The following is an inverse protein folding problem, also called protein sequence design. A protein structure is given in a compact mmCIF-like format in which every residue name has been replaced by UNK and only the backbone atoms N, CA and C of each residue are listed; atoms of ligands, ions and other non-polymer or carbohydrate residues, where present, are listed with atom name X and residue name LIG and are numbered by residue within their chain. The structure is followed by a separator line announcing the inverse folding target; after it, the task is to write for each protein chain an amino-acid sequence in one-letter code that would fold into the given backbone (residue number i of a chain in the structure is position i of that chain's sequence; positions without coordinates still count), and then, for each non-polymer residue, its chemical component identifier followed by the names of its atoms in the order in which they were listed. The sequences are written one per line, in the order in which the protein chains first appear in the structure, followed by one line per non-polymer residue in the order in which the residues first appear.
data_IF_317550005246
#
_entry.id   IF_317550005246
#
_cell.length_a   1.000
_cell.length_b   1.000
_cell.length_c   1.000
_cell.angle_alpha   90.00
_cell.angle_beta   90.00
_cell.angle_gamma   90.00
#
_symmetry.space_group_name_H-M   'P 1'
#
loop_
_entity.id
_entity.type
_entity.pdbx_description
1 polymer ?
#
# COMPACT_ATOMS: atom_id res chain seq x y z
N UNK A 1 -1.17 -5.03 44.83
CA UNK A 1 -0.35 -4.26 43.37
C UNK A 1 -0.38 -3.25 43.52
N UNK A 2 1.11 -2.15 43.25
CA UNK A 2 1.10 -0.97 43.60
C UNK A 2 1.27 -0.36 42.53
N UNK A 3 1.06 1.29 42.62
CA UNK A 3 0.76 2.10 41.11
C UNK A 3 1.99 2.12 40.36
N UNK A 4 3.33 1.49 40.21
CA UNK A 4 4.71 1.47 39.82
C UNK A 4 4.31 -0.08 39.28
N UNK A 5 3.53 -1.09 39.88
CA UNK A 5 3.58 -2.58 38.93
C UNK A 5 2.57 -2.29 37.62
N UNK A 6 1.29 -1.09 37.96
CA UNK A 6 0.61 -1.32 36.86
C UNK A 6 1.37 -0.50 35.95
N UNK A 7 2.03 0.62 36.05
CA UNK A 7 2.59 1.52 35.15
C UNK A 7 3.30 0.85 34.26
N UNK A 8 4.27 -0.52 34.49
CA UNK A 8 4.68 -1.31 34.08
C UNK A 8 4.22 -1.97 33.34
N UNK A 9 3.26 -2.99 33.68
CA UNK A 9 2.19 -3.78 32.84
C UNK A 9 1.59 -2.95 31.55
N UNK A 10 1.19 -1.43 31.67
CA UNK A 10 0.74 -0.60 30.71
C UNK A 10 2.05 -0.47 29.96
N UNK A 11 3.27 0.09 30.19
CA UNK A 11 4.28 0.03 29.50
C UNK A 11 4.81 -1.20 28.56
N UNK A 12 4.27 -2.62 29.15
CA UNK A 12 4.43 -3.87 28.79
C UNK A 12 3.65 -4.26 27.64
N UNK A 13 2.35 -3.85 27.79
CA UNK A 13 1.09 -4.11 26.80
C UNK A 13 1.44 -2.91 25.40
N UNK A 14 1.90 -2.08 26.08
CA UNK A 14 1.84 -1.16 24.62
C UNK A 14 3.14 -1.32 23.35
N UNK A 15 4.32 -1.75 24.90
CA UNK A 15 6.03 -2.27 23.97
C UNK A 15 5.25 -3.79 22.94
N UNK A 16 4.85 -4.77 24.16
CA UNK A 16 4.42 -6.01 23.05
C UNK A 16 3.52 -6.08 22.88
N UNK A 17 2.30 -5.08 22.22
CA UNK A 17 1.11 -4.86 21.68
C UNK A 17 -0.12 -6.20 22.39
N UNK A 18 -0.01 -5.91 23.42
CA UNK A 18 -1.41 -7.15 24.00
C UNK A 18 -2.62 -6.22 24.44
N UNK A 19 -3.64 -7.09 23.71
CA UNK A 19 -5.12 -6.56 23.77
C UNK A 19 -6.01 -6.57 25.08
N UNK A 20 -5.30 -7.17 25.92
CA UNK A 20 -6.24 -7.57 26.95
C UNK A 20 -5.21 -8.27 28.36
N UNK A 21 -5.36 -8.31 29.49
CA UNK A 21 -4.33 -8.74 30.20
C UNK A 21 -4.94 -9.59 31.88
N UNK A 22 -4.72 -10.90 32.39
CA UNK A 22 -4.62 -12.15 32.68
C UNK A 22 -3.71 -12.02 33.97
N UNK A 23 -4.55 -11.67 35.36
CA UNK A 23 -4.13 -12.06 36.51
C UNK A 23 -4.63 -12.94 37.65
N UNK A 24 -3.72 -13.91 38.32
CA UNK A 24 -4.53 -14.14 39.48
C UNK A 24 -3.92 -14.50 40.53
N UNK A 25 -4.49 -14.33 41.55
CA UNK A 25 -4.48 -14.15 43.21
C UNK A 25 -4.88 -14.62 44.22
N UNK A 26 -4.72 -15.36 45.13
CA UNK A 26 -5.65 -15.80 45.67
C UNK A 26 -6.95 -16.97 45.11
N UNK A 27 -8.37 -16.38 45.19
CA UNK A 27 -9.28 -17.30 44.25
C UNK A 27 -9.61 -16.50 43.08
N UNK A 28 -8.77 -15.45 42.63
CA UNK A 28 -9.13 -14.32 41.69
C UNK A 28 -8.67 -14.92 40.29
N UNK A 29 -8.97 -14.90 38.94
CA UNK A 29 -8.49 -14.60 37.91
C UNK A 29 -9.09 -13.76 36.68
N UNK A 30 -8.14 -13.23 36.32
CA UNK A 30 -8.24 -11.85 35.11
C UNK A 30 -8.03 -12.20 34.02
N UNK A 31 -8.52 -11.98 32.50
CA UNK A 31 -7.86 -12.39 31.25
C UNK A 31 -6.85 -11.80 30.15
N UNK A 32 -5.73 -12.42 29.14
CA UNK A 32 -4.52 -11.73 28.85
C UNK A 32 -4.73 -12.29 27.07
N UNK A 33 -4.61 -11.03 26.50
CA UNK A 33 -4.72 -12.06 24.32
C UNK A 33 -4.66 -10.54 23.72
N UNK A 34 -3.26 -10.38 22.73
CA UNK A 34 -3.53 -9.70 21.18
C UNK A 34 -3.95 -10.85 20.43
N UNK A 35 -5.02 -10.52 19.41
CA UNK A 35 -4.86 -11.26 18.69
C UNK A 35 -6.46 -11.42 18.66
N UNK A 36 -7.87 -10.97 17.91
CA UNK A 36 -8.80 -11.70 17.60
C UNK A 36 -9.15 -13.41 17.50
N UNK A 37 -9.59 -14.18 17.55
CA UNK A 37 -9.71 -15.34 17.43
C UNK A 37 -10.34 -15.60 15.55
N UNK A 38 -10.10 -15.67 14.17
CA UNK A 38 -10.32 -15.07 13.58
C UNK A 38 -11.58 -16.54 13.43
N UNK A 39 -12.86 -16.77 13.89
CA UNK A 39 -13.67 -17.41 13.40
C UNK A 39 -13.71 -18.12 12.44
N UNK A 40 -13.09 -19.28 12.06
CA UNK A 40 -13.27 -19.72 10.45
C UNK A 40 -14.55 -20.35 10.30
N UNK A 41 -15.61 -20.42 11.05
CA UNK A 41 -16.81 -20.80 11.02
C UNK A 41 -17.44 -19.56 10.05
N UNK A 42 -17.30 -18.24 10.99
CA UNK A 42 -17.69 -17.18 10.14
C UNK A 42 -17.24 -16.84 8.67
N UNK A 43 -15.99 -17.38 8.25
CA UNK A 43 -15.07 -17.24 7.20
C UNK A 43 -15.80 -18.34 6.32
N UNK A 44 -16.28 -19.09 6.66
CA UNK A 44 -16.85 -20.61 5.99
C UNK A 44 -18.06 -20.28 5.13
N UNK A 45 -19.24 -19.45 6.59
CA UNK A 45 -20.31 -18.78 5.98
C UNK A 45 -20.38 -17.98 5.02
N UNK A 46 -19.70 -17.08 5.22
CA UNK A 46 -19.06 -15.90 4.39
C UNK A 46 -19.10 -16.46 2.85
N UNK A 47 -18.29 -17.34 2.80
CA UNK A 47 -17.77 -17.72 1.54
C UNK A 47 -19.02 -18.83 0.85
N UNK A 48 -20.15 -19.41 1.72
CA UNK A 48 -20.96 -20.04 1.38
C UNK A 48 -22.11 -19.70 0.88
N UNK A 49 -21.90 -17.66 1.00
CA UNK A 49 -23.34 -17.46 0.26
C UNK A 49 -22.58 -16.05 -0.80
N UNK A 50 -21.70 -16.62 -0.98
CA UNK A 50 -21.34 -15.79 -3.02
C UNK A 50 -21.84 -16.73 -3.92
N UNK A 51 -22.78 -16.31 -4.69
CA UNK A 51 -23.16 -16.57 -5.27
C UNK A 51 -21.94 -17.15 -6.89
N UNK A 52 -22.18 -18.28 -7.21
CA UNK A 52 -21.19 -18.89 -8.33
C UNK A 52 -21.79 -18.08 -9.67
N UNK A 53 -20.97 -17.53 -10.34
CA UNK A 53 -21.02 -17.13 -11.57
C UNK A 53 -21.71 -18.43 -12.76
N UNK A 54 -22.61 -17.98 -12.92
CA UNK A 54 -23.34 -18.90 -13.83
C UNK A 54 -23.00 -18.65 -15.44
N UNK A 55 -22.01 -19.65 -15.93
CA UNK A 55 -21.17 -19.89 -17.00
C UNK A 55 -22.52 -20.43 -18.33
N UNK A 56 -22.79 -19.35 -18.76
CA UNK A 56 -23.77 -19.18 -20.48
C UNK A 56 -22.64 -20.02 -21.27
N UNK A 57 -23.30 -21.31 -21.88
CA UNK A 57 -22.54 -21.65 -22.95
C UNK A 57 -22.77 -20.65 -24.58
N UNK A 58 -21.66 -19.95 -24.73
CA UNK A 58 -21.73 -19.56 -25.93
C UNK A 58 -21.60 -20.48 -27.44
N UNK A 59 -22.89 -20.08 -27.90
CA UNK A 59 -23.03 -21.27 -29.61
C UNK A 59 -22.41 -20.84 -30.34
N UNK A 60 -21.49 -21.41 -31.96
CA UNK A 60 -21.37 -20.85 -32.28
C UNK A 60 -21.31 -19.82 -33.43
N UNK A 61 -20.73 -19.01 -34.76
CA UNK A 61 -21.47 -18.17 -35.29
C UNK A 61 -19.98 -17.35 -35.94
N UNK A 62 -19.34 -17.72 -36.56
CA UNK A 62 -18.16 -16.59 -37.38
C UNK A 62 -18.50 -16.05 -38.65
N UNK A 63 -19.02 -14.79 -38.83
CA UNK A 63 -18.33 -14.32 -39.75
C UNK A 63 -17.36 -13.84 -39.98
N UNK A 64 -16.88 -12.96 -41.20
CA UNK A 64 -15.18 -12.48 -41.09
C UNK A 64 -15.02 -10.91 -40.63
N UNK A 65 -13.82 -10.81 -40.77
CA UNK A 65 -13.38 -9.45 -39.86
C UNK A 65 -13.38 -8.29 -41.18
N UNK A 66 -13.72 -7.17 -40.64
CA UNK A 66 -13.04 -5.90 -41.59
C UNK A 66 -11.60 -5.69 -40.81
N UNK A 67 -11.49 -4.48 -41.73
CA UNK A 67 -9.68 -4.12 -41.70
C UNK A 67 -9.69 -3.45 -40.29
N UNK A 68 -8.02 -3.28 -39.81
CA UNK A 68 -7.43 -2.98 -38.89
C UNK A 68 -7.58 -0.77 -38.60
N UNK A 69 -8.28 -0.38 -37.64
CA UNK A 69 -7.79 1.00 -37.39
C UNK A 69 -6.74 1.39 -37.01
N UNK A 70 -6.12 2.27 -37.41
CA UNK A 70 -4.68 2.68 -36.76
C UNK A 70 -5.12 3.92 -35.76
N UNK A 71 -4.46 4.02 -34.65
CA UNK A 71 -4.34 5.00 -34.01
C UNK A 71 -2.89 5.76 -34.18
N UNK A 72 -2.63 6.99 -34.63
CA UNK A 72 -1.27 7.75 -34.99
C UNK A 72 -1.83 9.26 -34.85
N UNK A 73 -0.72 9.98 -34.44
CA UNK A 73 0.67 9.85 -33.80
C UNK A 73 0.26 10.35 -32.08
N UNK A 74 1.01 9.78 -31.30
CA UNK A 74 1.16 10.58 -30.26
C UNK A 74 2.81 10.44 -30.23
N UNK A 75 3.07 11.92 -29.96
CA UNK A 75 4.45 12.69 -30.71
C UNK A 75 5.66 12.30 -29.54
N UNK A 76 6.89 12.13 -29.64
CA UNK A 76 7.88 11.54 -28.47
C UNK A 76 8.13 10.79 -28.28
N UNK A 77 8.12 9.35 -28.29
CA UNK A 77 8.84 8.29 -27.81
C UNK A 77 10.27 7.93 -27.83
N UNK A 78 10.82 8.33 -26.68
CA UNK A 78 12.25 8.22 -26.23
C UNK A 78 12.40 6.56 -26.64
N UNK A 79 13.15 5.71 -26.58
CA UNK A 79 13.35 4.46 -26.80
C UNK A 79 13.06 3.41 -25.46
N UNK A 80 12.26 2.24 -25.52
CA UNK A 80 11.88 2.06 -24.64
C UNK A 80 12.98 1.88 -22.96
N UNK A 81 12.86 2.38 -22.33
CA UNK A 81 13.85 2.53 -20.99
C UNK A 81 14.92 4.02 -20.98
N UNK A 82 14.70 4.78 -21.75
CA UNK A 82 15.02 6.25 -21.87
C UNK A 82 14.21 7.10 -20.91
N UNK A 83 14.67 7.38 -19.96
CA UNK A 83 14.04 8.91 -19.10
C UNK A 83 14.87 9.98 -20.36
N UNK A 84 13.75 10.84 -20.05
CA UNK A 84 14.38 12.39 -20.97
C UNK A 84 15.37 13.38 -19.98
N UNK A 85 15.92 13.83 -20.54
CA UNK A 85 16.90 14.49 -19.89
C UNK A 85 17.14 15.30 -19.34
N UNK A 86 17.48 14.97 -17.58
CA UNK A 86 17.29 15.78 -16.29
C UNK A 86 15.81 15.12 -16.01
N UNK A 87 15.79 13.91 -16.01
CA UNK A 87 14.37 13.12 -15.45
C UNK A 87 14.74 11.92 -14.18
N UNK A 88 14.80 11.55 -13.55
CA UNK A 88 14.80 10.76 -12.77
C UNK A 88 13.86 10.47 -11.75
N UNK A 89 14.03 8.50 -11.72
CA UNK A 89 12.54 7.99 -11.11
C UNK A 89 12.82 7.86 -9.38
N UNK A 90 12.11 7.91 -8.76
CA UNK A 90 11.99 7.67 -7.16
C UNK A 90 11.27 6.01 -7.59
N UNK A 91 12.10 4.74 -7.10
CA UNK A 91 11.50 3.30 -7.13
C UNK A 91 11.13 3.19 -5.54
N UNK A 92 10.33 2.12 -5.71
CA UNK A 92 10.16 1.40 -4.56
C UNK A 92 11.30 0.69 -3.66
N UNK A 93 11.70 0.58 -2.45
CA UNK A 93 12.86 -0.27 -1.97
C UNK A 93 12.42 -1.20 -1.33
N UNK A 94 11.18 -1.72 -1.87
CA UNK A 94 10.45 -3.11 -1.01
C UNK A 94 8.84 -3.34 -1.67
N UNK A 95 8.50 -4.50 -1.11
CA UNK A 95 6.66 -4.79 -1.85
C UNK A 95 6.19 -4.81 -0.76
N UNK A 96 4.88 -3.96 -1.21
CA UNK A 96 3.84 -3.68 -0.23
C UNK A 96 2.96 -2.74 -1.22
N UNK A 97 2.11 -2.18 -0.26
CA UNK A 97 0.65 -0.93 -0.84
C UNK A 97 1.08 0.22 -1.10
N UNK A 98 1.37 0.73 -2.30
CA UNK A 98 1.59 2.27 -1.96
C UNK A 98 0.17 3.32 -1.88
N UNK A 99 0.49 4.44 -0.52
CA UNK A 99 0.00 5.44 -0.33
C UNK A 99 0.30 6.67 -0.37
N UNK A 100 -0.12 7.64 -1.31
CA UNK A 100 0.48 9.19 -1.53
C UNK A 100 -0.05 9.91 -0.08
N UNK A 101 -0.46 9.53 0.94
CA UNK A 101 -0.48 10.51 2.11
C UNK A 101 -0.62 9.38 3.46
N UNK A 102 -0.54 10.46 4.50
CA UNK A 102 -0.39 9.48 5.72
C UNK A 102 -1.48 8.65 6.54
N UNK A 103 -2.78 9.79 6.06
CA UNK A 103 -4.05 8.79 6.36
C UNK A 103 -5.24 8.94 5.23
N UNK A 104 -6.33 8.27 4.71
CA UNK A 104 -7.23 8.44 3.68
C UNK A 104 -7.85 10.13 3.95
N UNK A 105 -7.47 10.40 4.98
CA UNK A 105 -7.92 12.31 4.82
C UNK A 105 -6.69 13.38 5.04
N UNK A 106 -5.62 13.08 4.91
CA UNK A 106 -5.04 13.49 4.74
C UNK A 106 -4.49 14.31 3.43
N UNK A 107 -3.46 15.22 3.49
CA UNK A 107 -2.91 15.68 1.80
C UNK A 107 -1.87 14.81 1.65
N UNK A 108 -1.89 14.73 0.04
CA UNK A 108 -0.77 13.74 -0.39
C UNK A 108 0.96 14.37 0.01
N UNK A 109 1.88 13.48 0.87
CA UNK A 109 3.07 14.17 0.50
C UNK A 109 3.85 14.50 -0.25
N UNK A 110 3.40 14.09 -1.38
CA UNK A 110 3.66 14.87 -2.85
C UNK A 110 3.19 14.56 -3.90
N UNK A 111 2.83 15.81 -4.69
CA UNK A 111 2.16 15.95 -6.12
C UNK A 111 3.06 16.57 -6.78
N UNK A 112 2.29 16.77 -8.39
CA UNK A 112 2.76 16.89 -9.61
C UNK A 112 2.59 18.32 -9.19
N UNK A 113 4.52 19.05 -9.10
CA UNK A 113 4.40 20.58 -8.89
C UNK A 113 5.40 20.37 -7.62
N UNK A 114 5.28 19.44 -6.85
CA UNK A 114 5.88 19.42 -5.35
C UNK A 114 7.41 19.28 -5.47
N UNK A 115 8.23 20.67 -4.75
CA UNK A 115 9.25 20.46 -5.11
C UNK A 115 10.10 19.51 -3.46
N UNK A 116 10.86 18.83 -3.99
CA UNK A 116 11.32 17.93 -3.14
C UNK A 116 13.20 18.25 -2.90
N UNK A 117 13.41 17.50 -1.36
CA UNK A 117 14.52 17.12 -1.45
C UNK A 117 15.32 15.43 -1.19
N UNK A 118 16.53 14.94 -1.52
CA UNK A 118 16.55 13.73 -1.12
C UNK A 118 15.93 13.59 0.44
N UNK A 119 15.96 14.07 1.19
CA UNK A 119 15.56 13.29 2.69
C UNK A 119 13.61 14.14 2.74
N UNK A 120 12.94 14.66 1.63
CA UNK A 120 11.22 14.44 1.37
C UNK A 120 10.86 13.02 1.51
N UNK A 121 9.99 13.10 2.59
CA UNK A 121 8.76 12.15 2.30
C UNK A 121 7.77 12.41 0.62
N UNK A 122 7.81 11.29 0.26
CA UNK A 122 7.11 11.43 -0.63
C UNK A 122 5.72 10.05 -0.80
N UNK A 123 5.63 9.31 -0.16
CA UNK A 123 4.83 8.24 -0.01
C UNK A 123 4.86 7.66 1.09
N UNK A 124 3.87 6.64 1.50
CA UNK A 124 3.80 5.36 2.55
C UNK A 124 3.82 4.75 1.47
N UNK A 125 4.97 3.05 2.19
CA UNK A 125 4.45 1.75 1.70
C UNK A 125 3.97 1.40 2.56
N UNK A 126 3.15 0.26 2.48
CA UNK A 126 2.78 -0.56 4.07
C UNK A 126 3.10 -1.88 3.10
N UNK A 127 4.36 -2.45 4.70
CA UNK A 127 4.84 -3.93 4.20
C UNK A 127 4.44 -4.56 5.60
N UNK A 128 3.42 -5.85 5.18
CA UNK A 128 2.90 -6.70 6.88
C UNK A 128 2.65 -5.36 7.69
N UNK A 129 1.54 -4.88 7.48
CA UNK A 129 0.59 -3.67 8.40
C UNK A 129 1.97 -2.37 9.07
N UNK A 130 3.54 -2.59 8.15
CA UNK A 130 4.26 -1.50 8.56
C UNK A 130 4.01 -0.27 7.05
N UNK A 131 3.96 0.96 7.69
CA UNK A 131 3.81 2.03 7.36
C UNK A 131 5.23 2.30 6.99
N UNK A 132 5.99 2.38 6.23
CA UNK A 132 7.02 2.66 6.11
C UNK A 132 7.36 4.08 4.91
N UNK A 133 7.75 5.19 5.43
CA UNK A 133 7.67 6.49 4.53
C UNK A 133 8.92 6.41 3.71
N UNK A 134 8.71 6.47 2.39
CA UNK A 134 9.67 6.19 1.77
C UNK A 134 10.18 7.99 1.21
N UNK A 135 11.70 8.61 1.15
CA UNK A 135 11.86 9.53 1.00
C UNK A 135 12.23 8.99 -0.48
N UNK A 136 12.48 10.89 -1.06
CA UNK A 136 12.50 11.06 -3.02
C UNK A 136 14.21 10.73 -3.11
N UNK A 137 15.05 10.49 -2.22
CA UNK A 137 16.70 10.54 -2.73
C UNK A 137 17.26 11.39 -3.70
N UNK A 138 16.49 12.39 -4.38
CA UNK A 138 16.39 13.14 -5.66
C UNK A 138 15.88 14.47 -5.14
N UNK A 139 16.91 15.47 -5.36
CA UNK A 139 16.55 16.77 -5.49
C UNK A 139 15.79 17.27 -6.84
N UNK A 140 14.77 17.76 -6.28
CA UNK A 140 14.01 18.22 -7.77
C UNK A 140 12.58 18.47 -7.92
N UNK A 141 11.87 19.04 -8.89
CA UNK A 141 10.44 18.55 -8.62
C UNK A 141 9.82 17.76 -8.88
N UNK A 142 8.45 17.14 -9.00
CA UNK A 142 7.40 15.86 -9.19
C UNK A 142 6.97 16.53 -10.82
N UNK A 143 7.17 15.60 -11.45
CA UNK A 143 6.12 15.80 -12.96
C UNK A 143 5.26 14.79 -12.95
N UNK A 144 5.70 13.36 -12.34
CA UNK A 144 4.73 12.50 -12.61
C UNK A 144 4.72 11.39 -11.37
N UNK A 145 3.20 10.84 -11.38
CA UNK A 145 2.94 9.84 -10.11
C UNK A 145 2.73 9.22 -10.74
N UNK A 146 2.88 7.73 -10.64
CA UNK A 146 3.57 6.49 -11.27
C UNK A 146 2.22 5.14 -11.07
N UNK A 147 1.96 5.96 -9.58
CA UNK A 147 1.20 4.73 -9.05
C UNK A 147 0.14 5.22 -8.72
N UNK A 148 -1.28 4.29 -8.59
CA UNK A 148 -2.37 4.78 -7.85
C UNK A 148 -2.43 4.68 -6.28
N UNK A 149 -2.83 5.43 -5.59
CA UNK A 149 -3.40 5.24 -4.15
C UNK A 149 -3.87 3.96 -3.82
N UNK A 150 -3.61 3.45 -2.86
CA UNK A 150 -4.12 1.97 -2.17
C UNK A 150 -3.57 0.72 -3.89
N UNK A 151 -2.43 0.93 -4.39
CA UNK A 151 -1.96 -0.41 -5.39
C UNK A 151 -0.98 -0.59 -4.59
N UNK A 152 -1.08 -1.95 -5.45
CA UNK A 152 -0.01 -3.00 -5.31
C UNK A 152 1.57 -2.56 -5.62
N UNK A 153 2.77 -2.61 -5.09
CA UNK A 153 4.82 -1.95 -5.97
C UNK A 153 5.33 -3.10 -5.51
N UNK A 154 6.40 -3.27 -6.32
CA UNK A 154 6.91 -4.29 -6.22
C UNK A 154 8.61 -3.48 -6.28
N UNK A 155 9.09 -4.68 -5.85
CA UNK A 155 10.99 -4.20 -5.37
C UNK A 155 11.38 -3.73 -6.87
N UNK A 156 11.71 -1.94 -6.51
CA UNK A 156 12.68 -1.35 -7.55
C UNK A 156 11.22 -0.40 -9.05
N UNK A 157 10.14 -1.12 -8.50
CA UNK A 157 8.75 -0.16 -9.39
C UNK A 157 8.75 1.10 -8.77
N UNK A 158 9.14 2.40 -10.29
CA UNK A 158 8.95 3.31 -10.21
C UNK A 158 7.70 4.21 -9.46
N UNK A 159 7.78 4.83 -9.00
CA UNK A 159 6.77 5.49 -8.09
C UNK A 159 6.43 6.86 -8.54
N UNK A 160 7.34 7.87 -8.89
CA UNK A 160 7.36 9.27 -9.31
C UNK A 160 8.59 9.27 -10.28
N UNK A 161 8.41 10.62 -11.26
CA UNK A 161 9.35 11.01 -12.09
C UNK A 161 9.75 12.63 -11.05
N UNK A 162 11.07 12.68 -10.95
CA UNK A 162 11.74 14.13 -10.65
C UNK A 162 12.40 14.50 -11.74
N UNK A 163 11.82 15.48 -11.71
CA UNK A 163 12.98 16.72 -12.88
C UNK A 163 13.99 17.15 -12.11
N UNK A 164 14.95 16.61 -12.04
CA UNK A 164 16.56 17.78 -11.44
C UNK A 164 16.84 19.03 -12.34
N UNK A 165 16.90 19.69 -11.70
CA UNK A 165 17.45 21.31 -12.15
C UNK A 165 18.87 21.38 -11.83
#
# INVERSE_FOLDING_TARGET
MDFRDIKKIVELMDQHGLSQFKLEQDDTKLELKKGGEVDMKAIQQWMASVPAPQYMPSYVGAPPAPAAATPAPAEGALPDGALPAGVKEVTSPMVGTFYAASSPDAEPFAAIGTKVTADSTVCIIEAMKVMNEIKSEIAGEIIEVLVENGTAVQYGEPLFRVKTS
#
